data_IF_649479617496
#
_entry.id   IF_649479617496
#
_cell.length_a   1.000
_cell.length_b   1.000
_cell.length_c   1.000
_cell.angle_alpha   90.00
_cell.angle_beta   90.00
_cell.angle_gamma   90.00
#
_symmetry.space_group_name_H-M   'P 1'
#
loop_
_entity.id
_entity.type
_entity.pdbx_description
1 polymer ?
#
# COMPACT_ATOMS: atom_id res chain seq x y z
N UNK A 1 -11.05 -6.53 11.67
CA UNK A 1 -10.95 -5.42 12.90
C UNK A 1 -10.97 -4.21 11.67
N UNK A 2 -12.01 -3.30 11.92
CA UNK A 2 -11.55 -1.59 11.28
C UNK A 2 -10.91 -0.76 12.20
N UNK A 3 -9.93 -0.02 11.47
CA UNK A 3 -9.38 1.42 12.11
C UNK A 3 -9.80 2.81 11.45
N UNK A 4 -9.92 3.68 11.63
CA UNK A 4 -10.61 4.67 11.10
C UNK A 4 -9.69 5.75 11.41
N UNK A 5 -9.29 6.32 10.43
CA UNK A 5 -8.86 7.83 10.43
C UNK A 5 -10.64 9.12 10.54
N UNK A 6 -9.50 10.52 10.74
CA UNK A 6 -10.69 11.65 10.64
C UNK A 6 -10.58 12.25 9.35
N UNK A 7 -9.26 12.62 8.43
CA UNK A 7 -8.90 12.89 7.21
C UNK A 7 -10.09 12.53 6.31
N UNK A 8 -10.83 13.69 5.67
CA UNK A 8 -11.66 13.13 4.35
C UNK A 8 -11.23 13.06 3.32
N UNK A 9 -10.88 11.64 2.69
CA UNK A 9 -10.51 11.21 1.52
C UNK A 9 -11.45 11.13 0.22
N UNK A 10 -12.60 11.53 0.69
CA UNK A 10 -13.35 11.11 -0.44
C UNK A 10 -13.94 12.31 -1.43
N UNK A 11 -12.68 13.22 -1.76
CA UNK A 11 -12.95 14.65 -2.58
C UNK A 11 -12.08 14.63 -3.91
N UNK A 12 -11.88 13.12 -4.36
CA UNK A 12 -11.29 13.70 -5.71
C UNK A 12 -10.23 13.82 -5.73
N UNK A 13 -9.51 13.89 -4.92
CA UNK A 13 -8.01 13.91 -5.10
C UNK A 13 -7.00 12.65 -4.74
N UNK A 14 -5.64 12.89 -5.18
CA UNK A 14 -4.57 11.60 -4.47
C UNK A 14 -4.69 11.84 -3.51
N UNK A 15 -4.44 10.46 -2.80
CA UNK A 15 -4.00 10.68 -0.98
C UNK A 15 -3.03 9.52 -0.77
N UNK A 16 -2.80 9.68 -0.02
CA UNK A 16 -1.49 8.62 -0.11
C UNK A 16 -1.78 7.67 1.38
N UNK A 17 -1.49 6.60 1.46
CA UNK A 17 -2.06 6.24 2.38
C UNK A 17 -1.12 5.26 3.08
N UNK A 18 -0.88 5.05 4.12
CA UNK A 18 0.11 3.98 4.75
C UNK A 18 0.03 3.84 5.83
N UNK A 19 0.19 2.14 6.23
CA UNK A 19 -0.36 1.36 7.54
C UNK A 19 1.25 0.75 8.18
N UNK A 20 1.25 0.85 9.18
CA UNK A 20 2.81 0.16 9.68
C UNK A 20 2.50 -0.27 10.66
N UNK A 21 3.36 -1.51 11.03
CA UNK A 21 3.34 -2.53 12.58
C UNK A 21 4.33 -2.86 12.64
N UNK A 22 4.41 -2.32 14.16
CA UNK A 22 6.34 -2.82 14.89
C UNK A 22 5.72 -4.06 15.86
N UNK A 23 6.34 -4.88 15.24
CA UNK A 23 5.99 -6.19 16.14
C UNK A 23 6.79 -6.25 17.95
N UNK A 24 7.59 -5.45 17.83
CA UNK A 24 8.33 -5.40 19.31
C UNK A 24 7.37 -4.32 20.34
N UNK A 25 6.55 -3.21 19.81
CA UNK A 25 6.02 -2.42 20.83
C UNK A 25 4.63 -2.77 20.52
N UNK A 26 3.90 -4.00 19.65
CA UNK A 26 2.95 -4.43 19.29
C UNK A 26 2.13 -3.00 19.07
N UNK A 27 2.66 -2.04 18.30
CA UNK A 27 2.20 -0.62 17.70
C UNK A 27 1.63 -0.71 16.40
N UNK A 28 0.50 0.02 15.99
CA UNK A 28 -0.18 -0.20 14.66
C UNK A 28 -0.33 1.44 14.34
N UNK A 29 0.13 2.26 13.26
CA UNK A 29 0.27 2.91 13.34
C UNK A 29 -0.86 3.74 11.40
N UNK A 30 -1.18 4.57 10.95
CA UNK A 30 -2.41 4.92 10.09
C UNK A 30 -2.00 6.33 9.66
N UNK A 31 -1.33 6.10 8.36
CA UNK A 31 -0.93 7.65 8.30
C UNK A 31 -1.54 8.02 7.04
N UNK A 32 -2.29 9.47 6.42
CA UNK A 32 -2.54 9.65 5.46
C UNK A 32 -1.93 10.89 5.15
N UNK A 33 -1.15 11.33 3.48
CA UNK A 33 -0.53 12.22 3.56
C UNK A 33 0.91 12.65 4.34
N UNK A 34 0.93 11.45 5.04
CA UNK A 34 2.39 11.47 5.37
C UNK A 34 2.34 11.81 6.58
N UNK A 35 1.00 12.33 7.21
CA UNK A 35 0.43 12.70 8.61
C UNK A 35 -0.34 11.60 9.27
N UNK A 36 0.60 11.27 10.53
CA UNK A 36 -0.04 9.80 11.28
C UNK A 36 -1.48 10.55 11.89
N UNK A 37 -2.45 9.70 11.45
CA UNK A 37 -3.86 10.24 11.21
C UNK A 37 -4.53 9.23 12.37
N UNK A 38 -3.34 7.72 12.74
CA UNK A 38 -3.88 7.18 14.28
C UNK A 38 -2.73 6.46 14.51
N UNK A 39 -2.83 6.31 16.06
CA UNK A 39 -1.52 5.58 16.51
C UNK A 39 -2.49 4.56 17.54
N UNK A 40 -2.23 3.20 17.33
CA UNK A 40 -3.09 2.08 18.55
C UNK A 40 -1.74 1.47 19.27
N UNK A 41 -1.90 1.00 20.45
CA UNK A 41 -0.99 0.18 21.11
C UNK A 41 -1.71 -0.56 21.53
N UNK A 42 -0.60 -1.48 21.57
CA UNK A 42 -1.18 -3.38 22.53
C UNK A 42 -2.51 -3.62 21.55
N UNK A 43 -2.43 -3.64 20.39
CA UNK A 43 -3.99 -4.51 19.33
C UNK A 43 -4.12 -5.92 19.81
N UNK A 44 -2.86 -6.78 20.59
CA UNK A 44 -3.25 -8.13 20.77
C UNK A 44 -3.16 -8.96 19.97
N UNK A 45 -2.67 -7.51 18.11
CA UNK A 45 -2.56 -8.69 16.90
C UNK A 45 -0.80 -9.11 17.01
N UNK A 46 -0.33 -9.36 17.83
CA UNK A 46 0.98 -10.27 17.58
C UNK A 46 1.01 -10.94 16.12
N UNK A 47 1.21 -10.34 15.64
CA UNK A 47 0.98 -11.25 13.87
C UNK A 47 2.36 -12.18 13.97
N UNK A 48 2.49 -12.64 14.98
CA UNK A 48 3.72 -13.62 15.31
C UNK A 48 2.94 -14.78 15.22
N UNK A 49 2.73 -15.66 14.11
CA UNK A 49 2.48 -16.88 13.92
C UNK A 49 1.53 -16.74 12.51
N UNK A 50 1.09 -15.68 11.83
CA UNK A 50 0.37 -15.50 11.28
C UNK A 50 1.04 -15.63 9.74
N UNK A 51 0.69 -17.12 9.07
CA UNK A 51 1.42 -17.39 7.83
C UNK A 51 -0.29 -16.52 6.82
N UNK A 52 0.52 -15.73 5.99
CA UNK A 52 -0.53 -15.40 4.74
C UNK A 52 -0.57 -16.58 4.11
N UNK A 53 -1.31 -16.85 4.00
CA UNK A 53 -1.39 -18.30 2.80
C UNK A 53 -2.10 -18.04 1.54
N UNK A 54 -2.91 -16.95 1.70
CA UNK A 54 -3.90 -15.85 0.84
C UNK A 54 -3.24 -15.34 -0.16
N UNK A 55 -3.64 -14.87 -1.67
CA UNK A 55 -3.16 -14.15 -2.10
C UNK A 55 -3.45 -12.78 -2.11
N UNK A 56 -2.33 -11.95 -1.88
CA UNK A 56 -2.53 -10.41 -1.83
C UNK A 56 -3.18 -9.84 -3.05
N UNK A 57 -4.66 -9.37 -3.09
CA UNK A 57 -5.94 -8.40 -3.62
C UNK A 57 -5.56 -7.39 -3.62
N UNK A 58 -5.40 -6.11 -5.00
CA UNK A 58 -5.36 -5.01 -4.43
C UNK A 58 -6.43 -4.56 -5.50
N UNK A 59 -7.56 -3.14 -4.56
CA UNK A 59 -8.17 -2.96 -5.30
C UNK A 59 -9.65 -3.57 -4.99
N UNK A 60 -9.40 -5.11 -4.35
CA UNK A 60 -10.93 -5.96 -3.82
C UNK A 60 -10.73 -6.05 -2.86
N UNK A 61 -11.96 -6.99 -2.12
CA UNK A 61 -12.51 -7.36 -0.87
C UNK A 61 -11.93 -8.86 -1.00
N UNK A 62 -11.38 -9.20 0.34
CA UNK A 62 -11.00 -10.65 0.38
C UNK A 62 -11.81 -11.82 -0.19
N UNK A 63 -13.44 -11.27 -0.27
CA UNK A 63 -13.86 -12.39 -1.05
C UNK A 63 -14.26 -12.52 -2.86
N UNK A 64 -13.66 -11.21 -2.95
CA UNK A 64 -13.27 -10.84 -4.67
C UNK A 64 -14.68 -10.24 -5.12
N UNK A 65 -15.45 -9.34 -3.77
CA UNK A 65 -16.63 -9.38 -4.67
C UNK A 65 -17.47 -7.82 -4.39
N UNK A 66 -16.22 -6.84 -3.73
CA UNK A 66 -16.67 -5.62 -3.40
C UNK A 66 -15.04 -4.87 -3.79
N UNK A 67 -15.14 -4.13 -5.12
CA UNK A 67 -14.46 -3.66 -5.55
C UNK A 67 -14.38 -1.96 -5.11
N UNK A 68 -12.78 -1.50 -5.06
CA UNK A 68 -12.37 -0.49 -4.92
C UNK A 68 -13.12 0.30 -6.18
N UNK A 69 -14.13 1.31 -5.95
CA UNK A 69 -14.37 2.56 -6.70
C UNK A 69 -13.37 3.91 -6.25
N UNK A 70 -11.69 3.71 -7.39
CA UNK A 70 -11.35 4.95 -7.77
C UNK A 70 -10.12 4.15 -8.60
N UNK A 71 -8.84 5.09 -8.15
CA UNK A 71 -7.79 4.98 -8.96
C UNK A 71 -6.75 4.25 -7.65
N UNK A 72 -5.55 3.69 -8.19
CA UNK A 72 -4.91 3.22 -7.44
C UNK A 72 -3.40 3.78 -7.68
N UNK A 73 -2.21 3.60 -7.38
CA UNK A 73 -0.89 3.72 -8.14
C UNK A 73 -0.08 3.79 -7.33
N UNK A 74 1.47 3.70 -7.57
CA UNK A 74 1.89 3.26 -6.25
C UNK A 74 2.21 2.26 -4.88
N UNK A 75 1.65 1.39 -5.34
CA UNK A 75 1.68 0.57 -3.99
C UNK A 75 3.23 -0.14 -4.03
N UNK A 76 3.23 -0.34 -2.50
CA UNK A 76 4.10 -0.60 -1.66
C UNK A 76 4.05 -1.55 -0.70
N UNK A 77 4.79 -2.56 -0.56
CA UNK A 77 4.86 -3.76 0.36
C UNK A 77 6.32 -3.45 1.14
N UNK A 78 6.44 -3.54 2.46
CA UNK A 78 7.71 -3.82 3.15
C UNK A 78 7.29 -4.56 4.21
N UNK A 79 8.79 -4.92 4.63
CA UNK A 79 9.21 -6.05 5.19
C UNK A 79 9.45 -5.38 6.92
N UNK A 80 9.46 -4.19 6.86
CA UNK A 80 9.98 -3.63 7.69
C UNK A 80 9.36 -2.23 8.46
N UNK A 81 8.87 -2.22 9.30
CA UNK A 81 8.36 -1.07 9.61
C UNK A 81 8.83 0.68 9.00
N UNK A 82 8.21 1.16 8.14
CA UNK A 82 8.42 2.42 8.04
C UNK A 82 7.88 3.31 8.81
N UNK A 83 8.95 4.37 9.27
CA UNK A 83 8.99 5.46 9.77
C UNK A 83 7.80 6.74 9.26
N UNK A 84 7.78 7.57 10.03
CA UNK A 84 6.37 8.37 9.50
C UNK A 84 7.49 9.93 8.82
N UNK A 85 8.53 9.78 9.62
CA UNK A 85 9.53 10.60 8.50
C UNK A 85 9.74 10.14 7.13
N UNK A 86 10.25 8.88 6.99
CA UNK A 86 10.76 7.95 5.94
C UNK A 86 9.17 8.16 5.26
N UNK A 87 7.84 7.76 5.38
CA UNK A 87 6.80 7.50 4.81
C UNK A 87 6.54 9.17 4.03
N UNK A 88 6.96 10.37 4.84
CA UNK A 88 5.81 11.63 4.71
C UNK A 88 7.50 11.98 3.41
N UNK A 89 9.03 11.49 3.34
CA UNK A 89 9.78 11.93 2.63
C UNK A 89 10.02 10.83 0.99
N UNK A 90 9.00 9.43 1.40
CA UNK A 90 8.43 9.11 -0.13
C UNK A 90 7.28 8.95 -0.48
N UNK A 91 6.26 9.84 -0.18
CA UNK A 91 5.11 9.60 -0.38
C UNK A 91 4.90 10.25 -1.76
N UNK A 92 5.67 11.12 -2.08
CA UNK A 92 5.51 12.06 -3.52
C UNK A 92 6.47 11.75 -4.27
N UNK A 93 7.21 10.55 -4.64
CA UNK A 93 8.49 10.18 -4.85
C UNK A 93 8.46 8.81 -5.33
N UNK A 94 9.19 8.47 -6.31
CA UNK A 94 9.70 6.89 -6.52
C UNK A 94 10.66 6.40 -5.79
N UNK A 95 10.50 5.22 -5.34
CA UNK A 95 11.94 4.86 -4.70
C UNK A 95 12.70 3.89 -5.46
N UNK A 96 13.66 3.66 -4.96
CA UNK A 96 14.69 2.97 -5.26
C UNK A 96 14.01 1.16 -5.46
N UNK A 97 13.62 0.37 -6.13
CA UNK A 97 12.98 -0.84 -6.50
C UNK A 97 14.22 -1.66 -5.71
N UNK A 98 15.01 -1.58 -5.35
CA UNK A 98 16.31 -2.21 -4.48
C UNK A 98 16.46 -1.79 -3.02
N UNK A 99 15.57 -0.77 -2.43
CA UNK A 99 15.56 -0.04 -1.31
C UNK A 99 15.72 -1.60 -0.17
N UNK A 100 15.91 -1.53 0.84
CA UNK A 100 16.69 -2.80 2.22
C UNK A 100 15.23 -2.52 2.67
N UNK A 101 14.45 -3.62 2.81
CA UNK A 101 13.57 -4.29 3.38
C UNK A 101 12.37 -4.24 2.42
N UNK A 102 12.33 -3.34 1.13
CA UNK A 102 11.32 -3.65 0.15
C UNK A 102 10.79 -4.81 -0.16
N UNK A 103 9.52 -5.21 -0.44
CA UNK A 103 8.83 -6.47 -0.61
C UNK A 103 8.53 -6.78 -1.85
N UNK A 104 7.62 -6.11 -2.43
CA UNK A 104 7.14 -5.64 -3.81
C UNK A 104 6.70 -4.24 -4.17
N UNK A 105 7.03 -3.72 -5.43
CA UNK A 105 6.78 -2.00 -5.88
C UNK A 105 5.84 -2.53 -7.26
N UNK A 106 4.72 -1.93 -7.22
CA UNK A 106 3.72 -1.80 -8.33
C UNK A 106 3.56 -0.56 -8.65
N UNK A 107 4.21 -0.01 -9.56
CA UNK A 107 4.19 1.52 -10.01
C UNK A 107 2.23 1.98 -10.79
N UNK A 108 1.82 0.87 -11.53
CA UNK A 108 0.61 0.68 -12.36
C UNK A 108 0.47 1.73 -13.54
N UNK A 109 2.10 2.15 -13.92
CA UNK A 109 2.41 2.92 -15.08
C UNK A 109 2.05 2.21 -16.50
N UNK A 110 1.59 0.58 -16.57
CA UNK A 110 1.26 0.06 -17.87
C UNK A 110 -0.08 0.63 -18.14
N UNK A 111 0.53 0.61 -19.54
CA UNK A 111 -0.77 0.78 -20.56
C UNK A 111 -1.59 0.65 -20.86
N UNK A 112 -1.35 -0.89 -20.69
CA UNK A 112 -2.22 -2.29 -21.14
C UNK A 112 -1.97 -3.65 -20.56
N UNK A 113 -2.38 -4.73 -20.67
CA UNK A 113 -1.75 -5.83 -20.59
C UNK A 113 -3.09 -6.47 -19.46
N UNK A 114 -2.75 -7.98 -19.01
CA UNK A 114 -2.98 -8.29 -17.71
C UNK A 114 -2.32 -8.86 -16.72
N UNK A 115 -0.98 -8.34 -16.32
CA UNK A 115 0.07 -8.25 -15.72
C UNK A 115 0.81 -6.81 -14.81
N UNK A 116 0.82 -6.83 -13.80
CA UNK A 116 0.99 -6.19 -13.11
C UNK A 116 2.52 -6.15 -12.81
N UNK A 117 3.90 -5.91 -12.90
CA UNK A 117 4.97 -6.17 -12.94
C UNK A 117 5.10 -5.51 -11.32
N UNK A 118 5.84 -6.52 -10.96
CA UNK A 118 6.58 -6.28 -9.49
C UNK A 118 8.21 -6.41 -9.83
N UNK A 119 8.55 -4.55 -9.59
CA UNK A 119 9.99 -4.07 -9.60
C UNK A 119 11.31 -4.41 -8.91
N UNK A 120 10.73 -5.14 -7.86
CA UNK A 120 11.51 -5.55 -7.07
C UNK A 120 12.25 -6.74 -7.71
N UNK A 121 13.24 -7.33 -6.82
CA UNK A 121 13.86 -8.88 -7.26
C UNK A 121 12.96 -10.03 -6.67
N UNK A 122 12.01 -9.48 -6.14
CA UNK A 122 11.01 -10.90 -5.36
C UNK A 122 10.78 -11.31 -6.48
N UNK A 123 9.90 -10.54 -7.96
CA UNK A 123 9.41 -11.33 -8.53
C UNK A 123 7.79 -11.64 -8.26
N UNK A 124 7.37 -10.48 -7.79
CA UNK A 124 6.24 -11.09 -7.36
C UNK A 124 4.43 -10.57 -8.12
N UNK A 125 5.28 -10.48 -9.08
CA UNK A 125 4.02 -9.95 -10.73
C UNK A 125 2.84 -10.37 -10.09
N UNK A 126 1.71 -9.47 -10.23
CA UNK A 126 0.32 -9.54 -9.89
C UNK A 126 -0.57 -10.19 -11.27
N UNK A 127 -1.69 -10.73 -11.43
CA UNK A 127 -2.83 -10.78 -12.41
C UNK A 127 -3.44 -9.95 -12.11
N UNK A 128 -3.69 -8.66 -13.43
CA UNK A 128 -4.82 -7.82 -13.47
C UNK A 128 -5.83 -8.49 -14.36
N UNK A 129 -7.27 -8.52 -13.20
CA UNK A 129 -8.29 -8.81 -13.79
C UNK A 129 -9.91 -7.70 -13.51
N UNK A 130 -9.50 -6.94 -14.27
CA UNK A 130 -10.95 -5.83 -14.11
C UNK A 130 -10.72 -4.53 -14.46
N UNK A 131 -9.62 -3.85 -14.11
CA UNK A 131 -9.69 -2.44 -13.74
C UNK A 131 -9.25 -2.24 -15.61
N UNK A 132 -9.34 -0.73 -15.87
CA UNK A 132 -9.27 -0.28 -16.98
C UNK A 132 -7.59 0.97 -16.84
N UNK A 133 -6.60 0.60 -17.21
CA UNK A 133 -5.65 1.83 -17.85
C UNK A 133 -5.83 2.83 -18.12
N UNK A 134 -5.36 3.15 -16.75
CA UNK A 134 -5.17 5.17 -17.60
C UNK A 134 -3.93 5.97 -16.84
N UNK A 135 -3.87 6.71 -17.86
CA UNK A 135 -2.37 7.39 -17.98
C UNK A 135 -2.54 8.02 -16.13
N UNK A 136 -1.52 8.15 -15.79
CA UNK A 136 -1.11 8.29 -14.28
C UNK A 136 -1.19 9.66 -14.28
N UNK A 137 -2.33 10.42 -13.56
CA UNK A 137 -2.37 11.96 -12.76
C UNK A 137 -2.14 12.03 -11.60
N UNK A 138 -1.46 11.22 -10.64
CA UNK A 138 -1.01 11.06 -9.55
C UNK A 138 0.06 11.93 -9.21
N UNK A 139 0.78 12.30 -7.53
CA UNK A 139 1.84 13.22 -7.57
C UNK A 139 3.12 12.59 -7.93
N UNK A 140 3.04 11.14 -7.80
CA UNK A 140 4.13 10.55 -7.97
C UNK A 140 4.80 10.58 -9.30
N UNK A 141 5.03 11.42 -9.84
CA UNK A 141 5.08 11.25 -11.18
C UNK A 141 5.93 10.33 -12.19
N UNK A 142 5.55 10.12 -13.59
CA UNK A 142 6.12 9.01 -14.27
C UNK A 142 7.37 9.38 -15.10
#
# INVERSE_FOLDING_TARGET
>A
KSYSGTTVINNNAWHHVAYTYDGTGDTLNLYVDGGIELTTVSVNQALTGFTITDDINIGVDSSGTTFFSGKIDEVRIWGVERSGAEILGSKDNKINESTPGLRAYYRFDQKYGTILYDLTSQNKDCDVNGPTWEISDAPVSD
#
